data_IF_355796096655
#
_entry.id   IF_355796096655
#
_cell.length_a   1.000
_cell.length_b   1.000
_cell.length_c   1.000
_cell.angle_alpha   90.00
_cell.angle_beta   90.00
_cell.angle_gamma   90.00
#
_symmetry.space_group_name_H-M   'P 1'
#
loop_
_entity.id
_entity.type
_entity.pdbx_description
1 polymer ?
#
# COMPACT_ATOMS: atom_id res chain seq x y z
N UNK A 1 -9.88 -10.65 -8.04
CA UNK A 1 -9.14 -9.61 -8.75
C UNK A 1 -9.84 -9.14 -10.44
N UNK A 2 -10.08 -8.39 -10.31
CA UNK A 2 -11.09 -7.71 -11.86
C UNK A 2 -10.41 -6.65 -12.57
N UNK A 3 -9.47 -6.49 -13.63
CA UNK A 3 -9.71 -5.47 -14.11
C UNK A 3 -10.44 -4.96 -15.18
N UNK A 4 -10.58 -4.01 -15.67
CA UNK A 4 -11.39 -2.84 -16.22
C UNK A 4 -10.87 -1.68 -16.71
N UNK A 5 -11.36 -1.37 -18.04
CA UNK A 5 -11.04 -0.66 -19.33
C UNK A 5 -12.07 0.24 -19.21
N UNK A 6 -11.88 1.31 -19.06
CA UNK A 6 -12.94 2.40 -19.13
C UNK A 6 -13.97 2.06 -18.01
N UNK A 7 -13.01 2.70 -16.95
CA UNK A 7 -14.15 1.80 -15.46
C UNK A 7 -14.70 3.38 -14.54
N UNK A 8 -15.90 3.19 -14.34
CA UNK A 8 -16.38 4.24 -13.64
C UNK A 8 -16.86 3.78 -12.56
N UNK A 9 -16.56 4.43 -11.42
CA UNK A 9 -16.96 4.26 -10.16
C UNK A 9 -19.03 4.36 -9.54
N UNK A 10 -19.46 3.81 -9.44
CA UNK A 10 -20.93 3.22 -8.82
C UNK A 10 -20.70 3.28 -7.65
N UNK A 11 -22.37 3.24 -6.99
CA UNK A 11 -22.51 3.14 -5.90
C UNK A 11 -21.99 1.65 -5.10
N UNK A 12 -21.56 1.70 -3.89
CA UNK A 12 -21.19 0.98 -3.12
C UNK A 12 -19.47 0.48 -3.62
N UNK A 13 -19.09 1.25 -4.36
CA UNK A 13 -17.11 0.51 -4.90
C UNK A 13 -17.81 -0.62 -5.95
N UNK A 14 -18.61 -0.49 -7.09
CA UNK A 14 -19.08 -1.15 -7.59
C UNK A 14 -18.09 -0.57 -9.00
N UNK A 15 -17.43 -1.41 -9.89
CA UNK A 15 -17.10 -0.57 -11.21
C UNK A 15 -18.11 -1.08 -12.53
N UNK A 16 -18.27 -0.30 -13.56
CA UNK A 16 -18.52 -0.54 -14.70
C UNK A 16 -18.11 0.28 -15.70
N UNK A 17 -17.93 -0.71 -17.22
CA UNK A 17 -17.27 -0.37 -18.14
C UNK A 17 -18.45 0.49 -19.14
N UNK A 18 -17.79 1.61 -19.45
CA UNK A 18 -18.34 2.35 -20.37
C UNK A 18 -18.51 1.75 -21.67
N UNK A 19 -17.34 0.78 -22.19
CA UNK A 19 -17.18 0.59 -23.15
C UNK A 19 -17.38 -1.17 -23.16
N UNK A 20 -18.11 -1.81 -22.54
CA UNK A 20 -18.62 -3.04 -22.63
C UNK A 20 -18.36 -4.29 -24.12
N UNK A 21 -19.05 -2.94 -25.02
CA UNK A 21 -18.77 -3.78 -26.15
C UNK A 21 -17.97 -4.13 -26.83
N UNK A 22 -16.82 -3.10 -26.51
CA UNK A 22 -15.48 -2.96 -27.24
C UNK A 22 -14.21 -3.96 -25.82
N UNK A 23 -14.35 -3.97 -25.03
CA UNK A 23 -14.02 -4.98 -23.88
C UNK A 23 -14.48 -5.24 -22.85
N UNK A 24 -14.52 -6.24 -22.45
CA UNK A 24 -14.78 -6.82 -21.27
C UNK A 24 -14.00 -7.01 -20.30
N UNK A 25 -14.30 -6.74 -19.00
CA UNK A 25 -13.42 -6.61 -17.81
C UNK A 25 -13.00 -8.25 -17.41
N UNK A 26 -11.79 -8.67 -17.21
CA UNK A 26 -11.18 -10.03 -16.71
C UNK A 26 -10.96 -10.02 -15.59
N UNK A 27 -11.83 -11.11 -15.04
CA UNK A 27 -11.53 -11.57 -13.45
C UNK A 27 -10.58 -12.93 -13.28
N UNK A 28 -9.81 -12.70 -12.47
CA UNK A 28 -9.14 -13.57 -11.88
C UNK A 28 -9.04 -13.87 -10.32
N UNK A 29 -9.32 -14.79 -10.05
CA UNK A 29 -9.26 -16.05 -8.76
C UNK A 29 -8.02 -16.14 -8.03
N UNK A 30 -7.66 -15.71 -7.19
CA UNK A 30 -6.67 -15.87 -6.42
C UNK A 30 -6.81 -16.72 -4.68
N UNK A 31 -5.65 -17.64 -4.25
CA UNK A 31 -6.44 -18.07 -2.93
C UNK A 31 -5.62 -16.87 -2.02
N UNK A 32 -5.64 -17.02 -0.56
CA UNK A 32 -5.15 -16.30 0.30
C UNK A 32 -3.39 -16.52 -0.11
N UNK A 33 -2.61 -15.52 0.24
CA UNK A 33 -1.40 -15.10 0.13
C UNK A 33 -0.98 -13.98 -0.20
N UNK A 34 0.06 -13.41 0.07
CA UNK A 34 1.09 -12.17 -0.36
C UNK A 34 2.11 -12.37 -1.68
N UNK A 35 2.17 -11.27 -2.32
CA UNK A 35 3.47 -11.27 -3.29
C UNK A 35 3.03 -12.25 -4.52
N UNK A 36 0.81 -12.41 -4.64
CA UNK A 36 0.93 -12.84 -5.77
C UNK A 36 0.92 -12.07 -7.04
N UNK A 37 1.21 -13.00 -8.25
CA UNK A 37 1.45 -11.76 -9.19
C UNK A 37 0.47 -12.09 -10.31
N UNK A 38 -0.49 -11.43 -10.52
CA UNK A 38 -1.42 -11.30 -12.23
C UNK A 38 -0.83 -11.04 -12.87
N UNK A 39 -0.80 -12.06 -14.12
CA UNK A 39 -0.29 -12.01 -15.96
C UNK A 39 -1.77 -12.11 -16.32
N UNK A 40 -1.99 -11.02 -17.24
CA UNK A 40 -3.39 -11.09 -18.37
C UNK A 40 -2.91 -12.01 -19.29
N UNK A 41 -3.58 -12.80 -19.55
CA UNK A 41 -3.86 -14.08 -20.89
C UNK A 41 -3.86 -13.28 -22.20
N UNK A 42 -2.66 -13.84 -22.87
CA UNK A 42 -2.63 -13.13 -24.63
C UNK A 42 -3.72 -12.97 -24.86
N UNK A 43 -3.52 -11.53 -25.90
CA UNK A 43 -5.20 -11.37 -26.52
C UNK A 43 -6.62 -10.98 -26.17
N UNK A 44 -6.54 -10.70 -24.39
CA UNK A 44 -7.23 -10.39 -23.72
C UNK A 44 -6.90 -8.83 -22.97
N UNK A 45 -5.67 -8.05 -24.01
CA UNK A 45 -5.30 -7.24 -23.07
C UNK A 45 -6.43 -5.40 -24.01
N UNK A 46 -5.76 -4.61 -23.53
CA UNK A 46 -6.35 -3.40 -24.52
C UNK A 46 -5.09 -3.01 -25.47
N UNK A 47 -5.95 -2.48 -27.08
CA UNK A 47 -5.50 -2.74 -28.20
C UNK A 47 -5.29 -1.15 -28.07
N UNK A 48 -4.43 0.04 -28.22
CA UNK A 48 -4.58 1.30 -27.46
C UNK A 48 -5.10 1.94 -29.57
N UNK A 49 -4.70 1.39 -30.32
CA UNK A 49 -4.88 1.35 -31.95
C UNK A 49 -6.31 1.97 -31.80
N UNK A 50 -7.84 1.61 -31.35
CA UNK A 50 -8.61 1.47 -31.83
C UNK A 50 -9.41 2.25 -30.49
N UNK A 51 -8.47 2.86 -29.53
CA UNK A 51 -8.91 4.58 -29.37
C UNK A 51 -8.38 5.74 -29.62
N UNK A 52 -9.26 6.58 -29.60
CA UNK A 52 -8.36 8.25 -29.27
C UNK A 52 -7.48 8.20 -28.08
N UNK A 53 -6.40 8.81 -28.40
CA UNK A 53 -5.12 9.24 -27.19
C UNK A 53 -6.24 10.09 -26.06
N UNK A 54 -7.18 11.14 -26.47
CA UNK A 54 -8.28 11.65 -25.54
C UNK A 54 -8.90 10.88 -24.29
N UNK A 55 -9.35 9.37 -24.90
CA UNK A 55 -9.92 7.88 -24.01
C UNK A 55 -8.76 7.80 -23.06
N UNK A 56 -7.41 7.42 -23.56
CA UNK A 56 -6.73 7.23 -22.67
C UNK A 56 -5.73 7.66 -21.41
N UNK A 57 -5.86 8.78 -21.55
CA UNK A 57 -5.43 9.90 -21.01
C UNK A 57 -6.71 10.65 -19.88
N UNK A 58 -6.34 11.05 -18.78
CA UNK A 58 -6.79 12.01 -17.78
C UNK A 58 -7.39 13.18 -18.54
N UNK A 59 -7.88 13.23 -18.90
CA UNK A 59 -8.53 14.80 -19.16
C UNK A 59 -9.97 15.36 -18.28
N UNK A 60 -9.30 16.56 -17.35
CA UNK A 60 -10.60 17.34 -17.04
C UNK A 60 -10.71 16.53 -15.62
N UNK A 61 -11.74 16.70 -15.11
CA UNK A 61 -13.18 15.82 -14.18
C UNK A 61 -13.47 14.68 -14.51
N UNK A 62 -12.56 13.25 -14.88
CA UNK A 62 -13.16 12.35 -15.69
C UNK A 62 -13.75 11.58 -13.93
N UNK A 63 -14.64 11.27 -14.50
CA UNK A 63 -15.56 10.01 -13.67
C UNK A 63 -15.07 8.86 -14.10
N UNK A 64 -14.63 8.78 -15.42
CA UNK A 64 -14.21 7.36 -16.27
C UNK A 64 -12.61 7.23 -15.80
N UNK A 65 -11.78 6.09 -15.75
CA UNK A 65 -10.50 6.27 -15.78
C UNK A 65 -10.51 4.98 -16.89
N UNK A 66 -9.49 5.42 -17.55
CA UNK A 66 -9.14 4.10 -18.85
C UNK A 66 -8.53 2.87 -18.33
N UNK A 67 -7.79 2.56 -16.78
CA UNK A 67 -7.77 1.28 -16.47
C UNK A 67 -8.44 1.24 -14.79
N UNK A 68 -8.99 0.67 -14.20
CA UNK A 68 -8.86 0.17 -12.90
C UNK A 68 -8.79 -0.73 -12.66
N UNK A 69 -8.58 -1.25 -11.35
CA UNK A 69 -8.16 -2.82 -10.64
C UNK A 69 -8.80 -3.00 -9.48
N UNK A 70 -10.27 -3.58 -9.42
CA UNK A 70 -10.03 -4.11 -8.11
C UNK A 70 -9.91 -5.31 -7.73
N UNK A 71 -9.54 -5.27 -6.47
CA UNK A 71 -9.30 -6.63 -5.93
C UNK A 71 -10.52 -6.65 -4.84
N UNK A 72 -11.13 -7.84 -4.61
CA UNK A 72 -12.20 -8.03 -3.67
C UNK A 72 -12.17 -9.19 -2.82
N UNK A 73 -12.50 -9.47 -1.49
CA UNK A 73 -12.45 -10.60 -0.93
C UNK A 73 -14.07 -11.37 -1.26
N UNK A 74 -13.59 -12.85 -1.81
CA UNK A 74 -15.40 -13.68 -1.45
C UNK A 74 -15.46 -13.87 -0.03
N UNK A 75 -16.83 -13.59 0.34
CA UNK A 75 -17.52 -14.27 0.98
C UNK A 75 -17.79 -16.14 0.95
N UNK A 76 -16.72 -16.61 2.16
CA UNK A 76 -17.28 -18.30 2.09
C UNK A 76 -18.89 -18.17 2.90
N UNK A 77 -19.78 -18.77 2.01
CA UNK A 77 -21.27 -18.73 2.58
C UNK A 77 -21.57 -20.10 3.30
N UNK A 78 -20.60 -20.14 4.21
CA UNK A 78 -20.68 -22.06 5.26
C UNK A 78 -21.77 -21.34 6.41
N UNK A 79 -21.68 -20.17 6.66
CA UNK A 79 -23.08 -19.79 7.24
C UNK A 79 -23.71 -18.25 7.46
N UNK A 80 -25.08 -18.62 6.74
CA UNK A 80 -26.07 -17.83 7.17
C UNK A 80 -26.28 -17.28 8.58
N UNK A 81 -26.42 -15.79 8.62
CA UNK A 81 -26.33 -14.97 9.92
C UNK A 81 -27.99 -15.37 10.21
N UNK A 82 -28.00 -16.61 11.14
CA UNK A 82 -29.15 -16.78 11.81
C UNK A 82 -29.50 -15.12 12.93
N UNK A 83 -30.87 -14.86 12.38
CA UNK A 83 -30.83 -13.67 13.13
C UNK A 83 -31.52 -12.68 12.00
N UNK A 84 -32.77 -11.75 12.45
CA UNK A 84 -33.57 -10.95 11.39
C UNK A 84 -32.65 -9.51 11.43
N UNK A 85 -31.50 -9.45 11.20
CA UNK A 85 -30.63 -8.75 10.79
C UNK A 85 -29.65 -8.57 9.46
N UNK A 86 -30.49 -8.67 8.71
CA UNK A 86 -29.30 -8.45 7.07
C UNK A 86 -29.18 -7.72 6.68
N UNK A 87 -27.59 -7.42 7.96
CA UNK A 87 -26.90 -6.26 7.33
C UNK A 87 -26.04 -6.57 6.40
N UNK A 88 -26.32 -6.43 5.39
CA UNK A 88 -25.57 -6.98 3.75
C UNK A 88 -24.14 -6.77 4.48
N UNK A 89 -23.45 -8.21 4.21
CA UNK A 89 -21.92 -8.11 4.43
C UNK A 89 -21.24 -7.59 3.49
N UNK A 90 -20.79 -6.07 3.03
CA UNK A 90 -19.97 -6.05 2.13
C UNK A 90 -19.00 -6.32 1.82
N UNK A 91 -18.15 -6.89 1.15
CA UNK A 91 -16.91 -7.37 1.22
C UNK A 91 -15.91 -6.55 0.64
N UNK A 92 -14.32 -6.60 1.23
CA UNK A 92 -13.63 -5.68 1.21
C UNK A 92 -13.35 -5.62 0.00
N UNK A 93 -13.08 -5.07 -0.11
CA UNK A 93 -11.92 -4.12 -1.75
C UNK A 93 -11.59 -3.23 -1.79
N UNK A 94 -10.63 -3.13 -2.76
CA UNK A 94 -9.29 -2.27 -2.51
C UNK A 94 -9.84 -1.62 -4.43
N UNK A 95 -9.33 -0.78 -5.07
CA UNK A 95 -9.91 -0.47 -6.34
C UNK A 95 -8.64 0.68 -6.26
N UNK A 96 -7.54 0.21 -7.58
CA UNK A 96 -6.27 1.30 -8.48
C UNK A 96 -7.24 1.73 -9.58
N UNK A 97 -7.37 3.32 -9.55
CA UNK A 97 -7.65 3.67 -10.86
C UNK A 97 -6.03 4.60 -11.03
N UNK A 98 -6.25 3.83 -12.34
CA UNK A 98 -4.94 4.61 -13.49
C UNK A 98 -5.14 4.68 -14.50
N UNK A 99 -4.52 5.73 -15.31
CA UNK A 99 -4.17 6.87 -17.11
C UNK A 99 -3.19 6.10 -16.92
N UNK A 100 -3.15 5.67 -18.65
CA UNK A 100 -1.77 5.81 -19.11
C UNK A 100 -1.14 6.59 -19.72
N UNK A 101 0.11 6.63 -19.65
CA UNK A 101 0.51 7.92 -20.20
C UNK A 101 1.34 7.94 -21.42
N UNK A 102 1.81 8.38 -22.53
CA UNK A 102 2.73 8.26 -23.71
C UNK A 102 4.20 8.51 -23.40
N UNK A 103 4.94 7.81 -23.74
CA UNK A 103 6.36 8.27 -23.14
C UNK A 103 6.77 8.82 -24.50
N UNK A 104 8.06 9.47 -24.53
CA UNK A 104 8.66 9.85 -25.99
C UNK A 104 8.81 9.47 -26.66
N UNK A 105 9.36 7.82 -26.39
CA UNK A 105 9.79 6.84 -27.15
C UNK A 105 8.22 6.10 -28.18
N UNK A 106 7.05 6.47 -27.86
CA UNK A 106 6.06 5.86 -27.69
C UNK A 106 5.34 5.00 -27.30
N UNK A 107 6.18 4.23 -26.38
CA UNK A 107 5.42 3.17 -25.29
C UNK A 107 4.35 4.01 -24.33
N UNK A 108 3.25 2.91 -24.12
CA UNK A 108 2.48 4.01 -22.45
C UNK A 108 3.04 2.79 -21.47
N UNK A 109 3.16 3.64 -20.36
CA UNK A 109 2.72 3.55 -19.12
C UNK A 109 1.86 4.03 -18.42
N UNK A 110 2.11 3.11 -17.11
CA UNK A 110 0.88 3.23 -16.22
C UNK A 110 0.95 4.34 -14.76
N UNK A 111 0.24 5.39 -14.86
CA UNK A 111 0.29 6.51 -13.66
C UNK A 111 -1.50 5.96 -12.62
N UNK A 112 -0.85 5.53 -11.59
CA UNK A 112 -2.25 5.12 -10.34
C UNK A 112 -2.26 6.91 -10.04
N UNK A 113 -3.55 7.04 -10.50
CA UNK A 113 -4.05 8.40 -10.01
C UNK A 113 -4.63 8.32 -8.24
N UNK A 114 -5.46 7.15 -8.11
CA UNK A 114 -6.20 7.28 -6.95
C UNK A 114 -6.44 6.00 -6.32
N UNK A 115 -6.24 5.40 -5.57
CA UNK A 115 -6.11 4.03 -4.54
C UNK A 115 -7.79 4.23 -3.76
N UNK A 116 -8.44 2.97 -3.74
CA UNK A 116 -9.74 3.41 -2.78
C UNK A 116 -9.40 2.18 -1.75
N UNK A 117 -9.88 2.30 -0.81
CA UNK A 117 -10.34 0.82 0.23
C UNK A 117 -11.87 0.72 0.57
N UNK A 118 -12.31 -0.09 0.35
CA UNK A 118 -13.76 -0.31 1.00
C UNK A 118 -13.07 -1.19 2.20
N UNK A 119 -14.00 -1.16 3.28
CA UNK A 119 -14.15 -1.36 4.50
C UNK A 119 -15.01 -1.59 5.19
N UNK A 120 -15.53 -2.96 5.73
CA UNK A 120 -16.79 -2.66 6.70
C UNK A 120 -17.94 -1.42 6.06
N UNK A 121 -18.39 -1.67 4.57
CA UNK A 121 -19.15 -0.38 4.38
C UNK A 121 -18.57 1.24 4.06
N UNK A 122 -17.55 1.20 4.41
CA UNK A 122 -16.83 2.56 4.16
C UNK A 122 -16.14 2.61 3.00
N UNK A 123 -16.03 4.10 2.55
CA UNK A 123 -14.92 4.23 1.13
C UNK A 123 -13.81 5.11 1.94
N UNK A 124 -12.76 4.61 2.07
CA UNK A 124 -11.38 5.67 2.34
C UNK A 124 -10.32 5.79 0.92
N UNK A 125 -10.61 6.90 0.38
CA UNK A 125 -9.29 7.49 -0.53
C UNK A 125 -8.15 7.44 0.49
N UNK A 126 -6.85 6.56 -0.55
CA UNK A 126 -5.83 6.05 -0.17
C UNK A 126 -4.30 7.68 -0.72
N UNK A 127 -4.48 8.04 0.55
CA UNK A 127 -3.13 8.93 0.17
C UNK A 127 -1.87 8.83 0.65
N UNK A 128 -1.22 9.00 0.21
CA UNK A 128 0.31 9.07 0.37
C UNK A 128 0.93 9.70 1.43
N UNK A 129 2.14 9.33 2.14
CA UNK A 129 2.13 9.62 3.33
C UNK A 129 3.89 10.47 2.81
N UNK A 130 3.99 11.28 2.67
CA UNK A 130 5.63 11.85 2.43
C UNK A 130 6.90 11.46 3.93
N UNK A 131 7.98 10.87 3.53
CA UNK A 131 9.01 10.88 4.49
C UNK A 131 8.58 9.30 4.89
N UNK A 132 8.13 8.65 4.35
CA UNK A 132 7.68 7.16 4.94
C UNK A 132 8.56 6.03 4.30
N UNK A 133 9.67 6.65 3.48
CA UNK A 133 10.12 6.04 2.58
C UNK A 133 9.99 4.09 2.07
N UNK A 134 9.85 3.95 1.39
CA UNK A 134 10.03 2.66 0.55
C UNK A 134 11.33 1.26 1.39
N UNK A 135 10.49 1.25 2.78
CA UNK A 135 11.56 -0.29 3.19
C UNK A 135 11.67 -1.60 2.35
N UNK A 136 10.82 -1.23 0.85
CA UNK A 136 11.17 -2.62 -0.04
C UNK A 136 12.05 -2.44 -1.38
N UNK A 137 12.99 -2.12 -1.12
CA UNK A 137 14.17 -1.80 -2.24
C UNK A 137 15.22 -2.71 -0.62
N UNK A 138 16.06 -3.70 -0.96
CA UNK A 138 16.67 -4.32 -0.15
C UNK A 138 18.16 -3.41 -0.37
N UNK A 139 18.20 -2.41 0.92
CA UNK A 139 19.54 -1.94 1.26
C UNK A 139 19.20 -1.96 2.68
N UNK A 140 18.99 -2.24 3.65
CA UNK A 140 18.23 -1.66 5.18
C UNK A 140 19.91 -1.58 5.50
N UNK A 141 20.55 -0.21 5.38
CA UNK A 141 22.00 -0.16 6.47
C UNK A 141 21.32 0.76 7.38
N UNK A 142 21.37 0.29 8.31
CA UNK A 142 21.10 0.74 9.86
C UNK A 142 20.93 2.10 10.41
N UNK A 143 21.36 2.90 8.92
CA UNK A 143 21.80 4.03 9.28
C UNK A 143 21.46 5.16 8.44
N UNK A 144 20.32 4.72 7.58
CA UNK A 144 19.96 5.90 6.58
C UNK A 144 19.35 6.87 7.40
N UNK A 145 20.27 8.37 7.28
CA UNK A 145 19.81 9.20 7.92
C UNK A 145 18.47 9.79 7.81
N UNK A 146 17.99 9.41 6.22
CA UNK A 146 16.75 9.86 6.02
C UNK A 146 15.09 9.18 6.48
N UNK A 147 15.05 8.68 7.69
CA UNK A 147 14.33 7.72 8.16
C UNK A 147 14.59 8.29 9.65
N UNK A 148 15.36 9.55 10.09
CA UNK A 148 15.25 9.32 11.70
C UNK A 148 14.44 11.07 12.20
N UNK A 149 13.67 11.42 13.19
CA UNK A 149 12.87 12.63 13.78
C UNK A 149 13.65 13.36 13.35
N UNK A 150 13.37 14.63 12.52
CA UNK A 150 14.12 15.62 12.67
C UNK A 150 13.97 16.43 13.60
N UNK A 151 13.38 16.09 14.90
CA UNK A 151 13.73 16.91 16.13
C UNK A 151 14.82 16.55 16.76
N UNK A 152 14.88 15.05 17.18
CA UNK A 152 15.57 14.83 18.03
C UNK A 152 16.67 14.33 17.42
N UNK A 153 16.48 14.42 15.95
CA UNK A 153 17.90 13.20 14.88
C UNK A 153 18.46 11.78 16.03
N UNK A 154 17.04 11.35 16.57
CA UNK A 154 17.94 9.76 17.58
C UNK A 154 16.47 8.77 16.99
N UNK A 155 15.67 8.90 17.49
CA UNK A 155 14.43 8.44 17.17
C UNK A 155 13.85 8.02 15.67
N UNK A 156 13.22 6.90 15.02
CA UNK A 156 12.66 6.98 14.23
C UNK A 156 11.38 7.83 13.83
N UNK A 157 10.98 8.11 12.70
CA UNK A 157 9.92 9.20 12.57
C UNK A 157 8.45 7.75 12.66
N UNK A 158 7.47 8.16 13.71
CA UNK A 158 6.27 7.40 13.08
C UNK A 158 5.22 8.15 13.30
N UNK A 159 5.55 9.70 13.47
CA UNK A 159 4.33 10.51 13.63
C UNK A 159 3.95 11.17 12.36
N UNK A 160 2.65 11.29 11.21
CA UNK A 160 2.50 11.84 10.60
C UNK A 160 1.81 13.09 11.09
N UNK A 161 2.08 14.85 10.25
CA UNK A 161 1.30 15.84 10.69
C UNK A 161 0.06 16.10 9.55
N UNK A 162 -0.77 15.84 10.11
CA UNK A 162 -2.41 16.45 9.15
C UNK A 162 -2.16 18.20 8.99
N UNK A 163 -3.50 18.32 7.55
CA UNK A 163 -3.41 17.93 6.33
C UNK A 163 -2.39 17.15 5.19
N UNK A 164 -1.03 18.05 6.52
CA UNK A 164 0.26 18.24 5.07
C UNK A 164 0.69 17.03 4.76
N UNK A 165 0.14 15.51 5.42
CA UNK A 165 0.79 14.26 5.36
C UNK A 165 2.31 13.82 6.00
N UNK A 166 3.13 14.62 6.32
CA UNK A 166 4.50 14.64 6.69
C UNK A 166 4.71 13.85 7.68
N UNK A 167 5.48 12.75 7.60
CA UNK A 167 6.12 12.13 8.54
C UNK A 167 6.90 12.25 8.95
N UNK A 168 7.63 13.64 10.07
CA UNK A 168 8.82 13.69 10.10
C UNK A 168 9.12 13.79 11.52
N UNK A 169 8.76 13.37 12.65
CA UNK A 169 8.84 12.92 14.01
C UNK A 169 8.86 12.14 14.51
N UNK A 170 9.19 11.61 15.81
CA UNK A 170 8.80 10.50 16.62
C UNK A 170 7.74 11.37 17.38
N UNK A 171 7.22 9.98 17.69
CA UNK A 171 5.76 10.45 18.98
C UNK A 171 6.24 11.08 20.36
N UNK A 172 7.24 11.25 20.68
CA UNK A 172 7.97 11.88 21.60
C UNK A 172 7.60 13.22 21.53
N UNK A 173 8.54 13.55 20.49
CA UNK A 173 8.91 14.78 20.15
C UNK A 173 7.35 15.66 19.87
N UNK A 174 6.72 14.74 18.91
CA UNK A 174 4.89 15.21 18.44
C UNK A 174 4.69 15.62 19.70
N UNK A 175 4.52 15.13 21.15
CA UNK A 175 3.95 15.18 22.17
C UNK A 175 4.06 16.56 22.40
N UNK A 176 5.43 17.33 22.40
CA UNK A 176 6.28 18.42 22.69
C UNK A 176 5.62 19.48 21.73
N UNK A 177 5.61 19.22 20.41
CA UNK A 177 5.46 20.09 19.52
C UNK A 177 4.38 20.94 20.04
N UNK A 178 3.05 20.17 19.65
CA UNK A 178 2.01 20.65 20.58
C UNK A 178 2.24 22.11 21.44
N UNK A 179 2.90 21.87 22.23
CA UNK A 179 3.10 23.35 23.15
C UNK A 179 4.22 24.56 22.33
N UNK A 180 4.78 23.92 21.86
CA UNK A 180 5.58 24.72 21.00
C UNK A 180 5.84 25.65 19.59
N UNK A 181 4.79 24.86 18.82
CA UNK A 181 4.47 25.32 17.93
C UNK A 181 3.03 24.63 17.21
N UNK A 182 2.47 25.19 16.43
CA UNK A 182 0.97 24.37 15.17
C UNK A 182 1.90 24.26 13.95
N UNK A 183 2.83 24.27 13.77
CA UNK A 183 3.22 24.51 12.16
C UNK A 183 4.43 23.15 12.12
N UNK A 184 4.18 22.28 10.85
CA UNK A 184 4.71 21.38 10.19
C UNK A 184 6.16 21.58 10.22
N UNK A 185 7.37 21.03 10.56
CA UNK A 185 8.51 21.46 10.31
C UNK A 185 9.02 20.93 8.92
N UNK A 186 8.40 20.64 8.20
CA UNK A 186 8.94 20.61 6.70
C UNK A 186 8.32 21.35 6.11
N UNK A 187 7.04 21.57 6.11
CA UNK A 187 6.48 22.76 4.72
C UNK A 187 5.73 23.98 5.33
N UNK A 188 5.80 23.66 6.35
CA UNK A 188 5.17 25.47 7.81
C UNK A 188 3.44 25.43 7.90
N UNK A 189 3.37 24.37 6.89
CA UNK A 189 1.44 24.38 7.22
C UNK A 189 0.97 24.18 8.52
N UNK A 190 -0.12 25.36 9.09
CA UNK A 190 -0.87 24.58 10.10
C UNK A 190 -1.13 22.97 10.53
N UNK A 191 -0.93 22.84 12.12
CA UNK A 191 -0.86 21.46 12.46
C UNK A 191 -2.34 21.44 12.92
N UNK A 192 -3.41 20.61 11.95
CA UNK A 192 -4.70 19.99 12.75
C UNK A 192 -4.68 18.76 13.83
N UNK A 193 -4.03 17.64 13.18
CA UNK A 193 -3.76 16.61 14.13
C UNK A 193 -2.65 15.98 13.56
N UNK A 194 -2.49 15.17 14.42
CA UNK A 194 -1.00 14.25 14.34
C UNK A 194 -1.21 12.68 14.59
N UNK A 195 -1.07 11.78 13.66
CA UNK A 195 -1.36 10.65 13.29
C UNK A 195 0.07 9.70 13.58
N UNK A 196 0.27 9.16 14.58
CA UNK A 196 1.05 8.11 15.15
C UNK A 196 0.80 6.62 14.31
N UNK A 197 1.99 5.94 14.02
CA UNK A 197 2.22 5.11 12.42
C UNK A 197 2.58 4.27 13.47
N UNK A 198 2.69 3.34 13.63
CA UNK A 198 3.62 1.77 14.16
C UNK A 198 3.67 1.23 13.06
N UNK A 199 5.41 0.92 12.68
CA UNK A 199 5.69 0.76 11.28
C UNK A 199 6.20 -0.52 12.29
N UNK A 200 5.40 -1.83 11.91
CA UNK A 200 6.23 -2.88 12.87
C UNK A 200 7.70 -3.18 11.56
N UNK A 201 9.00 -2.80 11.90
CA UNK A 201 10.34 -2.95 11.96
C UNK A 201 10.51 -4.82 12.33
N UNK A 202 10.17 -5.89 11.59
CA UNK A 202 10.31 -7.03 11.66
C UNK A 202 11.97 -7.07 12.12
N UNK A 203 12.82 -6.44 12.65
CA UNK A 203 14.17 -6.92 12.73
C UNK A 203 14.49 -7.07 14.46
N UNK A 204 13.22 -7.86 15.07
CA UNK A 204 14.32 -8.14 16.34
C UNK A 204 13.39 -9.44 16.94
N UNK A 205 13.74 -10.32 16.37
CA UNK A 205 13.72 -11.77 16.81
C UNK A 205 14.49 -12.63 16.07
N UNK A 206 16.12 -12.48 16.14
CA UNK A 206 16.95 -13.35 15.64
C UNK A 206 18.40 -12.90 16.40
N UNK A 207 18.46 -12.73 17.70
CA UNK A 207 19.55 -13.35 18.55
C UNK A 207 19.55 -14.18 20.28
N UNK A 208 19.10 -15.41 19.91
CA UNK A 208 19.41 -16.27 20.50
C UNK A 208 20.02 -16.99 19.96
N UNK A 209 21.31 -16.79 19.96
CA UNK A 209 22.58 -17.78 19.28
C UNK A 209 22.29 -19.11 20.23
N UNK A 210 22.47 -20.53 19.84
CA UNK A 210 22.29 -21.46 20.45
C UNK A 210 23.98 -21.88 20.78
N UNK A 211 23.67 -21.97 22.48
CA UNK A 211 25.58 -21.83 22.54
C UNK A 211 25.91 -23.49 22.56
N UNK A 212 27.19 -23.27 22.05
CA UNK A 212 27.44 -24.63 21.39
C UNK A 212 28.20 -25.16 22.74
N UNK A 213 27.73 -26.30 22.73
CA UNK A 213 28.29 -27.31 23.60
C UNK A 213 29.42 -27.46 24.29
N UNK A 214 30.02 -27.44 25.27
CA UNK A 214 31.50 -27.37 25.87
C UNK A 214 32.22 -28.58 25.21
N UNK A 215 33.25 -28.10 24.85
CA UNK A 215 34.16 -29.23 24.58
C UNK A 215 34.57 -30.07 25.31
N UNK A 216 34.98 -31.46 25.42
CA UNK A 216 35.36 -32.56 26.36
C UNK A 216 36.92 -32.03 26.89
N UNK A 217 37.29 -32.21 28.01
CA UNK A 217 38.49 -31.93 28.58
C UNK A 217 39.77 -33.15 27.68
N UNK A 218 41.00 -32.65 27.04
CA UNK A 218 42.00 -33.21 26.86
C UNK A 218 42.84 -33.89 27.90
N UNK A 219 42.65 -35.25 28.39
CA UNK A 219 43.36 -35.93 29.84
C UNK A 219 44.73 -35.28 29.62
N UNK A 220 45.77 -34.67 29.89
CA UNK A 220 47.00 -35.45 30.36
C UNK A 220 47.46 -36.33 29.98
N UNK A 221 48.71 -36.96 29.21
CA UNK A 221 49.23 -37.97 29.12
C UNK A 221 50.47 -37.90 29.69
N UNK A 222 51.14 -38.37 31.08
CA UNK A 222 51.88 -38.33 31.52
C UNK A 222 52.84 -39.73 31.35
N UNK A 223 54.06 -39.76 30.63
CA UNK A 223 55.32 -41.09 31.07
C UNK A 223 56.03 -41.47 32.11
N UNK A 224 55.98 -42.14 32.46
CA UNK A 224 57.31 -42.90 33.24
C UNK A 224 57.01 -42.82 34.76
N UNK A 225 56.80 -44.24 35.19
CA UNK A 225 58.25 -44.94 35.65
C UNK A 225 57.78 -46.63 35.90
#
# INVERSE_FOLDING_TARGET
MTVYFFAKEELNCNLTTVKEDLIKPITVSFKEGLGQKFRQPSGTGIDFSVFEESDLLKQGDMDVYPLAVKAETTLSVDHPPEGDDQKMITPNSQITQAVFEKKENGDYQVRVVCQILWVNGTRYELQEIYGIGNSMEGDADANDPGKECVICLSEPRDTTVLPCRHMCMCSECAKVLRYQTTRCPICRQPVERLLEIKVNNKSEDQQQTPQSPPRPDLAPQQEGV
#
